data_IF_503350883529
#
_entry.id   IF_503350883529
#
_cell.length_a   1.000
_cell.length_b   1.000
_cell.length_c   1.000
_cell.angle_alpha   90.00
_cell.angle_beta   90.00
_cell.angle_gamma   90.00
#
_symmetry.space_group_name_H-M   'P 1'
#
loop_
_entity.id
_entity.type
_entity.pdbx_description
1 polymer ?
#
# COMPACT_ATOMS: atom_id res chain seq x y z
N UNK A 1 -24.97 5.42 -1.22
CA UNK A 1 -23.86 5.90 -2.56
C UNK A 1 -23.78 6.79 -3.40
N UNK A 2 -23.38 8.11 -3.82
CA UNK A 2 -23.83 8.83 -5.07
C UNK A 2 -23.67 8.54 -6.03
N UNK A 3 -24.13 8.94 -6.99
CA UNK A 3 -24.69 8.29 -8.39
C UNK A 3 -22.81 8.07 -9.02
N UNK A 4 -21.54 9.01 -8.65
CA UNK A 4 -20.82 9.21 -9.44
C UNK A 4 -19.97 8.38 -8.73
N UNK A 5 -20.08 7.78 -7.40
CA UNK A 5 -19.37 6.70 -6.74
C UNK A 5 -19.89 5.52 -7.11
N UNK A 6 -21.37 5.72 -7.66
CA UNK A 6 -21.82 3.78 -8.11
C UNK A 6 -21.50 3.60 -9.75
N UNK A 7 -21.10 4.73 -10.15
CA UNK A 7 -20.29 4.77 -11.83
C UNK A 7 -18.60 4.09 -11.76
N UNK A 8 -18.11 5.04 -10.08
CA UNK A 8 -17.22 4.56 -10.46
C UNK A 8 -16.75 3.50 -9.70
N UNK A 9 -17.58 2.70 -9.26
CA UNK A 9 -17.18 0.98 -8.62
C UNK A 9 -18.15 0.34 -9.44
N UNK A 10 -18.81 0.86 -10.52
CA UNK A 10 -19.47 -0.53 -11.69
C UNK A 10 -18.91 -1.48 -12.00
N UNK A 11 -17.62 -1.00 -12.22
CA UNK A 11 -16.86 -1.68 -13.01
C UNK A 11 -15.59 -2.74 -12.40
N UNK A 12 -15.39 -2.28 -10.61
CA UNK A 12 -15.02 -2.92 -9.59
C UNK A 12 -15.30 -4.48 -9.29
N UNK A 13 -13.95 -5.38 -9.75
CA UNK A 13 -14.10 -6.57 -9.96
C UNK A 13 -13.83 -7.03 -8.47
N UNK A 14 -13.52 -6.49 -8.00
CA UNK A 14 -13.36 -7.17 -6.03
C UNK A 14 -14.12 -6.66 -5.75
N UNK A 15 -14.24 -7.27 -3.97
CA UNK A 15 -15.46 -6.72 -3.02
C UNK A 15 -15.14 -5.16 -2.78
N UNK A 16 -16.57 -4.40 -2.95
CA UNK A 16 -16.46 -3.02 -2.64
C UNK A 16 -15.77 -2.92 -1.61
N UNK A 17 -16.39 -3.15 -0.10
CA UNK A 17 -16.08 -3.19 1.19
C UNK A 17 -14.47 -2.84 1.40
N UNK A 18 -14.01 -4.50 0.86
CA UNK A 18 -12.34 -4.41 1.13
C UNK A 18 -11.54 -3.25 0.39
N UNK A 19 -11.98 -3.21 -0.81
CA UNK A 19 -11.57 -2.00 -1.36
C UNK A 19 -11.87 -0.47 -0.91
N UNK A 20 -12.81 -0.24 -0.08
CA UNK A 20 -12.92 0.88 0.42
C UNK A 20 -12.15 0.93 2.15
N UNK A 21 -11.86 -0.57 2.72
CA UNK A 21 -11.36 -0.51 4.00
C UNK A 21 -9.85 -0.15 3.52
N UNK A 22 -9.20 -1.05 2.46
CA UNK A 22 -8.36 -0.50 2.13
C UNK A 22 -7.50 0.99 2.13
N UNK A 23 -8.66 1.44 1.45
CA UNK A 23 -8.36 2.79 0.52
C UNK A 23 -8.31 3.85 1.72
N UNK A 24 -9.29 3.82 2.61
CA UNK A 24 -9.30 4.29 3.95
C UNK A 24 -8.76 4.20 5.04
N UNK A 25 -8.38 2.94 5.44
CA UNK A 25 -6.94 2.50 6.56
C UNK A 25 -5.86 3.09 5.60
N UNK A 26 -5.23 2.77 3.88
CA UNK A 26 -4.61 2.87 3.68
C UNK A 26 -3.79 4.71 3.79
N UNK A 27 -5.05 5.27 3.37
CA UNK A 27 -5.26 6.77 3.53
C UNK A 27 -5.02 7.57 4.89
N UNK A 28 -5.55 6.70 5.86
CA UNK A 28 -5.20 7.32 7.71
C UNK A 28 -3.83 6.98 7.57
N UNK A 29 -2.69 5.92 6.78
CA UNK A 29 -1.66 5.31 7.77
C UNK A 29 -1.02 6.32 6.90
N UNK A 30 -0.79 6.98 5.23
CA UNK A 30 -0.16 7.64 5.04
C UNK A 30 -0.04 9.06 5.25
N UNK A 31 -1.25 9.29 5.85
CA UNK A 31 -1.50 10.86 7.08
C UNK A 31 -0.48 10.29 8.50
N UNK A 32 -0.54 9.09 8.64
CA UNK A 32 -0.19 8.96 10.13
C UNK A 32 1.84 9.22 9.92
N UNK A 33 2.25 8.47 8.84
CA UNK A 33 3.82 8.44 8.64
C UNK A 33 3.76 10.09 7.91
N UNK A 34 3.26 10.79 7.94
CA UNK A 34 3.54 12.04 7.39
C UNK A 34 3.63 12.96 8.48
N UNK A 35 2.61 12.85 9.50
CA UNK A 35 2.76 13.66 10.75
C UNK A 35 3.45 13.53 11.44
N UNK A 36 4.05 12.23 11.72
CA UNK A 36 5.39 11.45 12.18
C UNK A 36 6.73 11.93 11.74
N UNK A 37 6.71 12.43 10.74
CA UNK A 37 7.60 13.56 10.35
C UNK A 37 8.64 12.78 9.05
N UNK A 38 7.56 11.65 8.49
CA UNK A 38 8.39 10.55 7.61
C UNK A 38 8.16 11.02 6.31
N UNK A 39 8.61 12.48 5.75
CA UNK A 39 8.34 13.12 4.60
C UNK A 39 9.36 12.97 4.54
N UNK A 40 9.99 13.06 2.71
CA UNK A 40 10.57 13.69 1.87
C UNK A 40 10.98 15.04 1.99
N UNK A 41 12.62 15.05 2.74
CA UNK A 41 12.74 16.52 3.13
C UNK A 41 13.90 17.67 2.33
N UNK A 42 13.64 18.51 1.56
CA UNK A 42 13.99 19.40 0.96
C UNK A 42 15.15 21.22 1.75
N UNK A 43 15.61 21.33 0.81
CA UNK A 43 15.87 23.27 1.39
C UNK A 43 14.59 24.16 1.33
N UNK A 44 13.74 23.48 0.13
CA UNK A 44 13.04 24.75 -0.67
C UNK A 44 11.75 23.88 -0.54
N UNK A 45 10.81 24.57 -0.26
CA UNK A 45 9.19 23.92 -0.36
C UNK A 45 9.22 22.97 -1.38
N UNK A 46 8.55 21.82 -1.18
CA UNK A 46 8.56 20.49 -2.53
C UNK A 46 6.71 20.01 -1.88
N UNK A 47 6.22 19.50 -2.84
CA UNK A 47 5.64 18.54 -2.20
C UNK A 47 5.00 17.96 -1.19
N UNK A 48 4.36 17.48 -0.58
CA UNK A 48 4.64 16.68 0.72
C UNK A 48 4.61 15.24 0.06
N UNK A 49 5.67 14.23 0.53
CA UNK A 49 5.78 12.52 -0.29
C UNK A 49 6.11 12.07 1.26
N UNK A 50 5.29 10.43 1.15
CA UNK A 50 6.11 9.59 2.23
C UNK A 50 7.16 9.64 1.99
N UNK A 51 8.62 9.39 2.96
CA UNK A 51 9.74 9.14 2.71
C UNK A 51 9.96 7.41 3.40
N UNK A 52 9.38 6.60 2.45
CA UNK A 52 9.23 4.88 2.94
C UNK A 52 10.65 4.66 3.85
N UNK A 53 12.19 4.91 3.43
CA UNK A 53 13.06 4.40 3.96
C UNK A 53 13.37 5.02 5.30
N UNK A 54 12.44 6.48 5.29
CA UNK A 54 12.53 6.74 6.81
C UNK A 54 11.76 5.92 7.72
N UNK A 55 10.33 5.56 7.68
CA UNK A 55 9.45 4.99 7.96
C UNK A 55 10.14 3.50 8.48
N UNK A 56 10.66 2.98 7.27
CA UNK A 56 11.28 1.87 7.29
C UNK A 56 12.50 1.70 8.25
N UNK A 57 13.48 2.68 8.53
CA UNK A 57 14.72 2.32 9.42
C UNK A 57 14.05 2.38 10.36
N UNK A 58 13.13 3.38 10.74
CA UNK A 58 12.39 3.32 12.46
C UNK A 58 12.09 2.00 12.87
N UNK A 59 10.62 1.30 12.08
CA UNK A 59 10.36 0.02 12.39
C UNK A 59 10.97 -1.15 12.17
N UNK A 60 12.34 -1.67 11.62
CA UNK A 60 12.58 -2.42 10.63
C UNK A 60 13.04 -3.66 11.60
N UNK A 61 13.63 -3.14 12.85
CA UNK A 61 14.01 -4.42 14.04
C UNK A 61 12.66 -4.83 14.28
N UNK A 62 11.61 -4.19 15.09
CA UNK A 62 10.65 -4.80 15.83
C UNK A 62 9.86 -5.22 14.47
N UNK A 63 9.76 -4.89 13.19
CA UNK A 63 8.58 -5.41 12.12
C UNK A 63 9.24 -6.67 11.56
N UNK A 64 10.54 -6.88 11.41
CA UNK A 64 11.61 -8.10 11.44
C UNK A 64 11.00 -9.18 12.26
N UNK A 65 11.09 -8.88 13.58
CA UNK A 65 10.64 -9.92 14.87
C UNK A 65 9.37 -10.03 14.40
N UNK A 66 8.69 -9.52 14.58
CA UNK A 66 6.72 -9.72 14.41
C UNK A 66 7.16 -10.87 12.99
N UNK A 67 7.45 -10.23 12.20
CA UNK A 67 7.53 -11.23 11.01
C UNK A 67 7.74 -12.38 11.31
N UNK A 68 9.21 -12.97 12.05
CA UNK A 68 9.45 -14.16 12.69
C UNK A 68 8.40 -15.24 13.54
N UNK A 69 7.33 -14.28 14.16
CA UNK A 69 6.72 -14.96 15.49
C UNK A 69 5.00 -14.72 14.83
N UNK A 70 4.84 -14.48 13.82
CA UNK A 70 3.34 -14.06 13.25
C UNK A 70 2.84 -14.84 11.85
N UNK A 71 2.47 -15.75 12.13
CA UNK A 71 2.53 -16.56 10.58
C UNK A 71 1.55 -15.81 9.84
N UNK A 72 0.46 -15.57 10.22
CA UNK A 72 -0.36 -14.41 9.41
C UNK A 72 0.19 -13.52 8.59
N UNK A 73 1.34 -12.48 9.64
CA UNK A 73 1.82 -11.64 8.76
C UNK A 73 3.34 -11.91 7.97
N UNK A 74 3.64 -13.08 8.02
CA UNK A 74 4.86 -13.57 7.48
C UNK A 74 4.19 -14.49 6.53
N UNK A 75 2.92 -14.86 5.87
CA UNK A 75 2.32 -15.04 4.86
C UNK A 75 2.01 -14.12 4.39
N UNK A 76 1.52 -12.64 4.58
CA UNK A 76 1.46 -11.66 3.88
C UNK A 76 2.31 -11.13 3.43
N UNK A 77 3.52 -10.87 3.92
CA UNK A 77 5.19 -10.46 3.66
C UNK A 77 5.48 -11.42 2.08
N UNK A 78 5.05 -12.66 2.43
CA UNK A 78 5.51 -14.12 1.53
C UNK A 78 4.75 -13.72 0.31
N UNK A 79 3.42 -13.33 0.03
CA UNK A 79 2.63 -13.19 -0.81
C UNK A 79 3.29 -11.29 -1.58
N UNK A 80 3.72 -10.57 -0.98
CA UNK A 80 3.78 -9.78 -1.49
C UNK A 80 5.08 -9.73 -2.30
N UNK A 81 6.32 -10.58 -1.61
CA UNK A 81 7.52 -10.92 -2.37
C UNK A 81 7.36 -11.69 -3.79
N UNK A 82 6.47 -12.89 -4.05
CA UNK A 82 6.20 -13.69 -4.67
C UNK A 82 5.64 -12.58 -5.98
N UNK A 83 4.23 -11.73 -5.41
CA UNK A 83 3.75 -11.71 -6.38
C UNK A 83 3.46 -9.85 -5.75
N UNK A 84 4.54 -9.17 -6.86
CA UNK A 84 4.65 -7.54 -6.20
C UNK A 84 3.88 -7.25 -6.85
N UNK A 85 3.17 -5.77 -6.69
CA UNK A 85 2.27 -5.01 -7.53
C UNK A 85 3.23 -4.82 -8.24
N UNK A 86 2.26 -4.52 -9.51
CA UNK A 86 2.98 -3.82 -10.85
C UNK A 86 3.43 -2.28 -10.79
N UNK A 87 3.58 -1.56 -11.14
CA UNK A 87 3.83 0.23 -11.90
C UNK A 87 3.17 0.40 -12.78
N UNK A 88 1.98 1.38 -13.04
CA UNK A 88 2.12 1.68 -13.64
C UNK A 88 2.54 2.88 -14.43
N UNK A 89 3.18 3.01 -15.88
CA UNK A 89 3.87 3.98 -16.30
C UNK A 89 3.63 4.22 -18.00
N UNK A 90 3.80 5.04 -17.83
CA UNK A 90 3.43 6.14 -19.75
C UNK A 90 5.07 5.01 -20.76
N UNK A 91 4.48 4.27 -21.33
CA UNK A 91 5.65 3.54 -22.31
C UNK A 91 5.81 4.24 -23.38
N UNK A 92 5.49 5.69 -23.16
CA UNK A 92 5.25 6.71 -24.60
C UNK A 92 4.48 7.01 -25.13
N UNK A 93 4.03 6.06 -25.19
CA UNK A 93 2.23 6.42 -26.41
C UNK A 93 1.23 6.40 -26.02
N UNK A 94 0.79 5.18 -24.27
CA UNK A 94 -0.15 5.15 -23.74
C UNK A 94 0.05 4.45 -22.40
N UNK A 95 -0.90 4.44 -21.05
CA UNK A 95 -0.88 4.39 -19.75
C UNK A 95 -0.12 2.18 -19.88
N UNK A 96 0.95 2.03 -19.57
CA UNK A 96 1.17 0.75 -19.32
C UNK A 96 1.65 0.35 -18.11
N UNK A 97 1.85 -1.16 -17.81
CA UNK A 97 2.29 -1.79 -16.24
C UNK A 97 3.32 -2.21 -16.52
N UNK A 98 4.42 -2.07 -15.64
CA UNK A 98 5.79 -2.85 -15.82
C UNK A 98 5.91 -3.74 -14.40
N UNK A 99 6.36 -4.67 -14.80
CA UNK A 99 7.47 -5.25 -13.43
C UNK A 99 8.40 -4.65 -12.80
N UNK A 100 8.00 -4.88 -11.43
CA UNK A 100 9.13 -3.67 -11.03
C UNK A 100 10.18 -4.57 -9.82
N UNK A 101 11.17 -4.94 -10.08
CA UNK A 101 12.19 -5.41 -8.97
C UNK A 101 12.59 -3.90 -8.27
N UNK A 102 12.43 -4.03 -6.67
CA UNK A 102 12.65 -2.90 -5.62
C UNK A 102 14.08 -3.63 -5.28
N UNK A 103 14.75 -2.46 -5.67
CA UNK A 103 16.52 -2.93 -5.24
C UNK A 103 16.81 -2.29 -3.59
N UNK A 104 15.79 -1.16 -3.24
CA UNK A 104 16.25 -0.77 -1.11
C UNK A 104 16.22 -2.31 -0.50
N UNK A 105 17.28 -2.18 0.18
CA UNK A 105 17.86 -2.75 1.06
C UNK A 105 16.71 -3.78 1.89
N UNK A 106 16.05 -2.74 2.82
CA UNK A 106 14.94 -3.04 3.62
C UNK A 106 13.92 -3.75 3.48
N UNK A 107 13.60 -4.67 3.66
CA UNK A 107 12.62 -5.51 3.25
C UNK A 107 10.86 -4.35 3.28
N UNK A 108 11.04 -3.84 4.60
CA UNK A 108 10.40 -3.22 5.19
C UNK A 108 9.74 -2.45 4.36
N UNK A 109 11.00 -1.53 4.05
CA UNK A 109 10.90 -0.47 2.53
C UNK A 109 10.35 -1.02 1.45
N UNK A 110 10.42 -1.38 1.02
CA UNK A 110 10.00 -2.50 -0.40
C UNK A 110 8.99 -2.87 -0.17
N UNK A 111 8.08 -3.68 0.66
CA UNK A 111 6.72 -3.62 1.61
C UNK A 111 6.33 -2.04 1.49
N UNK A 112 6.30 -1.12 2.02
CA UNK A 112 6.18 -0.15 2.39
C UNK A 112 5.08 0.67 0.84
N UNK A 113 6.51 0.49 0.12
CA UNK A 113 6.24 1.39 -1.51
C UNK A 113 5.47 0.21 -2.05
N UNK A 114 5.07 -1.07 -2.86
CA UNK A 114 4.50 -1.68 -2.82
C UNK A 114 2.61 -1.07 -2.21
N UNK A 115 2.80 -1.51 -1.04
CA UNK A 115 1.39 -0.65 -0.32
C UNK A 115 0.88 0.11 -1.23
N UNK A 116 1.77 1.31 -1.30
CA UNK A 116 1.13 2.61 -1.84
C UNK A 116 1.19 2.20 -3.74
N UNK A 117 1.28 1.11 -3.94
CA UNK A 117 1.37 0.74 -5.19
C UNK A 117 -0.18 0.28 -5.21
N UNK A 118 -0.36 -0.85 -4.70
CA UNK A 118 -1.76 -1.28 -4.47
C UNK A 118 -2.95 -0.33 -4.19
N UNK A 119 -2.23 1.11 -3.26
CA UNK A 119 -3.67 2.18 -3.46
C UNK A 119 -3.62 2.65 -4.43
N UNK A 120 -2.57 2.65 -5.38
CA UNK A 120 -2.94 3.83 -6.76
C UNK A 120 -3.27 2.83 -7.98
N UNK A 121 -3.48 1.82 -7.66
CA UNK A 121 -3.39 0.25 -8.82
C UNK A 121 -4.99 0.54 -8.17
N UNK A 122 -5.76 0.47 -7.01
CA UNK A 122 -7.21 0.00 -7.10
C UNK A 122 -7.88 0.91 -7.84
N UNK A 123 -8.06 2.23 -8.22
CA UNK A 123 -9.23 2.92 -8.88
C UNK A 123 -8.53 3.20 -10.32
N UNK A 124 -7.64 3.00 -10.33
CA UNK A 124 -6.90 3.42 -11.66
C UNK A 124 -6.73 2.18 -12.74
N UNK A 125 -7.84 2.14 -13.43
CA UNK A 125 -8.46 0.68 -14.20
C UNK A 125 -7.61 0.77 -15.13
N UNK A 126 -6.70 0.69 -15.48
CA UNK A 126 -5.32 -0.23 -16.30
C UNK A 126 -5.72 -1.83 -16.72
N UNK A 127 -5.97 -2.56 -14.95
CA UNK A 127 -5.92 -3.71 -14.68
C UNK A 127 -7.57 -4.39 -14.39
N UNK A 128 -8.48 -3.23 -13.97
CA UNK A 128 -9.87 -3.43 -13.89
C UNK A 128 -10.93 -3.73 -15.24
N UNK A 129 -10.42 -4.06 -16.41
CA UNK A 129 -11.30 -4.10 -17.40
C UNK A 129 -11.08 -4.99 -18.64
N UNK A 130 -9.89 -6.06 -17.69
CA UNK A 130 -9.75 -7.33 -18.64
C UNK A 130 -10.34 -8.29 -17.76
N UNK A 131 -11.29 -9.37 -18.08
CA UNK A 131 -12.08 -10.01 -17.26
C UNK A 131 -11.42 -11.60 -17.42
N UNK A 132 -9.71 -11.08 -16.55
CA UNK A 132 -9.32 -12.28 -16.73
C UNK A 132 -9.33 -13.03 -14.59
N UNK A 133 -10.31 -13.85 -14.52
CA UNK A 133 -10.55 -14.40 -13.05
C UNK A 133 -8.93 -14.14 -12.02
N UNK A 134 -7.81 -14.69 -12.78
CA UNK A 134 -6.48 -15.10 -11.75
C UNK A 134 -6.65 -13.56 -11.30
N UNK A 135 -6.70 -12.07 -12.44
CA UNK A 135 -6.33 -11.17 -12.01
C UNK A 135 -6.82 -10.41 -10.89
N UNK A 136 -8.01 -10.60 -10.75
CA UNK A 136 -8.85 -10.65 -9.55
C UNK A 136 -8.94 -10.77 -8.39
N UNK A 137 -8.63 -12.22 -8.14
CA UNK A 137 -7.93 -12.87 -7.02
C UNK A 137 -6.73 -12.56 -7.08
N UNK A 138 -5.46 -12.02 -7.45
CA UNK A 138 -4.07 -11.17 -7.03
C UNK A 138 -4.88 -10.12 -6.82
N UNK A 139 -5.25 -8.81 -7.14
CA UNK A 139 -5.68 -7.97 -6.79
C UNK A 139 -6.71 -8.15 -4.95
N UNK A 140 -7.37 -9.03 -4.96
CA UNK A 140 -7.90 -9.25 -3.97
C UNK A 140 -6.98 -9.84 -2.55
N UNK A 141 -6.17 -10.40 -2.91
CA UNK A 141 -4.85 -10.91 -2.16
C UNK A 141 -3.96 -10.26 -1.55
N UNK A 142 -3.55 -8.74 -2.52
CA UNK A 142 -2.83 -7.68 -2.47
C UNK A 142 -3.42 -6.78 -1.01
N UNK A 143 -4.73 -6.26 -1.70
CA UNK A 143 -5.52 -5.90 -0.56
C UNK A 143 -5.39 -6.71 0.83
N UNK A 144 -6.13 -7.71 1.00
CA UNK A 144 -5.76 -8.44 2.27
C UNK A 144 -4.15 -8.32 3.02
N UNK A 145 -3.72 -9.12 2.62
CA UNK A 145 -1.81 -8.91 2.73
C UNK A 145 -1.79 -7.55 3.11
N UNK A 146 -1.95 -6.59 2.37
CA UNK A 146 -1.58 -5.37 2.59
C UNK A 146 -2.82 -4.70 3.90
N UNK A 147 -3.35 -5.00 3.99
CA UNK A 147 -4.27 -4.65 5.31
C UNK A 147 -3.55 -5.10 6.65
N UNK A 148 -2.65 -6.71 6.50
CA UNK A 148 -1.91 -7.30 7.78
C UNK A 148 -0.95 -6.26 8.21
N UNK A 149 -0.46 -6.29 7.06
CA UNK A 149 1.16 -5.52 6.45
C UNK A 149 0.82 -4.01 7.28
N UNK A 150 0.16 -3.20 6.99
CA UNK A 150 -0.49 -2.08 7.57
C UNK A 150 -0.59 -2.19 9.17
N UNK A 151 -1.79 -2.91 9.24
CA UNK A 151 -1.53 -2.93 10.86
C UNK A 151 -0.33 -3.58 11.79
N UNK A 152 0.56 -4.30 11.28
CA UNK A 152 1.42 -4.61 11.74
C UNK A 152 2.88 -3.52 12.06
N UNK A 153 2.88 -2.78 10.76
CA UNK A 153 3.59 -1.31 11.11
C UNK A 153 3.15 -0.55 11.96
N UNK A 154 1.48 -0.55 12.14
CA UNK A 154 1.23 0.43 13.05
C UNK A 154 1.32 -0.56 14.72
N UNK A 155 1.73 -1.26 14.47
CA UNK A 155 1.99 -1.95 16.01
C UNK A 155 3.66 -1.87 16.48
N UNK A 156 4.07 -1.78 15.41
CA UNK A 156 5.72 -1.26 15.24
C UNK A 156 6.24 -0.15 16.32
N UNK A 157 5.29 0.95 16.25
CA UNK A 157 5.49 2.65 16.42
C UNK A 157 3.97 2.92 16.96
N UNK A 158 3.98 3.54 18.51
CA UNK A 158 2.86 4.19 18.91
C UNK A 158 2.62 5.34 18.69
N UNK A 159 3.82 6.23 18.06
CA UNK A 159 3.36 7.36 17.69
C UNK A 159 2.11 7.69 16.52
N UNK A 160 3.17 6.61 15.45
CA UNK A 160 2.65 5.80 14.27
C UNK A 160 0.84 5.85 14.78
N UNK A 161 0.54 4.81 15.57
CA UNK A 161 -0.74 4.14 15.97
C UNK A 161 -1.86 5.35 16.44
N UNK A 162 -0.84 5.99 17.21
CA UNK A 162 -1.56 7.46 18.01
C UNK A 162 -2.55 8.56 16.60
N UNK A 163 -0.90 8.76 16.26
CA UNK A 163 -2.02 9.43 14.60
C UNK A 163 -3.09 9.12 13.87
N UNK A 164 -2.52 7.50 13.75
CA UNK A 164 -3.33 7.07 12.43
C UNK A 164 -4.89 6.96 13.25
N UNK A 165 -5.05 6.87 14.59
CA UNK A 165 -6.11 6.64 15.72
C UNK A 165 -6.64 8.13 15.99
N UNK A 166 -5.90 9.06 15.95
CA UNK A 166 -6.91 10.72 16.05
C UNK A 166 -7.27 10.95 15.44
N UNK A 167 -8.28 11.80 16.33
CA UNK A 167 -9.13 12.59 15.06
C UNK A 167 -9.37 14.49 15.67
N UNK A 168 -7.95 15.27 15.08
CA UNK A 168 -7.94 16.67 15.32
C UNK A 168 -8.80 16.96 14.04
#
# INVERSE_FOLDING_TARGET
MHPLAKRAVGNLQIDLQLALDFFLIYSRFEYAAKDNGHVQKSATPIELKLAHGSLAGRINSDFETRIASDDTLKKAVAYYENEPPKKQIWDGKKPDWKETVQQEPMRSERLLIWLTRVRNNLFHGGKGFAPESKKIERDTFLLQHGLVIIQAVLDCDEDMRNSFSSYQ
#
